data_IF_090629206059
#
_entry.id   IF_090629206059
#
_cell.length_a   1.000
_cell.length_b   1.000
_cell.length_c   1.000
_cell.angle_alpha   90.00
_cell.angle_beta   90.00
_cell.angle_gamma   90.00
#
_symmetry.space_group_name_H-M   'P 1'
#
loop_
_entity.id
_entity.type
_entity.pdbx_description
1 polymer ?
#
# COMPACT_ATOMS: atom_id res chain seq x y z
N UNK A 1 -10.19 5.69 19.28
CA UNK A 1 -10.39 4.04 19.47
C UNK A 1 -11.24 3.29 18.82
N UNK A 2 -11.26 2.67 17.75
CA UNK A 2 -12.65 2.61 16.77
C UNK A 2 -12.44 0.64 17.31
N UNK A 3 -12.87 0.07 18.47
CA UNK A 3 -13.18 -0.78 18.86
C UNK A 3 -14.32 -2.03 17.81
N UNK A 4 -13.97 -1.77 16.81
CA UNK A 4 -14.50 -3.05 16.24
C UNK A 4 -14.41 -4.53 16.13
N UNK A 5 -12.94 -4.74 15.99
CA UNK A 5 -11.75 -5.86 15.79
C UNK A 5 -12.50 -6.51 14.41
N UNK A 6 -13.00 -5.86 13.23
CA UNK A 6 -13.53 -6.36 11.86
C UNK A 6 -12.02 -6.40 11.04
N UNK A 7 -11.73 -7.54 11.13
CA UNK A 7 -11.27 -7.52 9.96
C UNK A 7 -11.83 -7.55 8.50
N UNK A 8 -11.37 -5.83 7.79
CA UNK A 8 -12.09 -5.35 6.56
C UNK A 8 -11.00 -5.71 5.59
N UNK A 9 -11.68 -6.29 4.36
CA UNK A 9 -10.41 -6.58 3.36
C UNK A 9 -10.45 -5.42 2.71
N UNK A 10 -9.22 -5.37 2.58
CA UNK A 10 -8.53 -3.99 1.56
C UNK A 10 -9.32 -4.02 0.25
N UNK A 11 -9.51 -2.45 0.03
CA UNK A 11 -10.10 -2.62 -1.32
C UNK A 11 -9.44 -2.50 -2.30
N UNK A 12 -8.64 -3.39 -3.27
CA UNK A 12 -7.88 -3.51 -4.30
C UNK A 12 -7.45 -2.00 -5.12
N UNK A 13 -8.95 -1.00 -5.02
CA UNK A 13 -8.73 0.39 -5.75
C UNK A 13 -8.83 0.53 -7.57
N UNK A 14 -9.49 -1.11 -7.80
CA UNK A 14 -9.00 -1.40 -9.15
C UNK A 14 -9.48 0.05 -10.23
N UNK A 15 -10.72 1.19 -9.72
CA UNK A 15 -11.07 1.95 -10.06
C UNK A 15 -10.33 3.33 -10.30
N UNK A 16 -9.14 3.24 -9.28
CA UNK A 16 -8.24 4.39 -9.47
C UNK A 16 -6.94 4.40 -10.47
N UNK A 17 -6.41 2.38 -10.28
CA UNK A 17 -5.45 2.39 -11.35
C UNK A 17 -5.68 0.45 -11.65
N UNK A 18 -5.74 -0.08 -12.89
CA UNK A 18 -5.98 -1.15 -12.93
C UNK A 18 -4.83 -1.18 -12.99
N UNK A 19 -3.94 -2.28 -12.42
CA UNK A 19 -2.26 -2.54 -12.12
C UNK A 19 -2.44 -4.27 -12.93
N UNK A 20 -3.57 -4.88 -11.95
CA UNK A 20 -3.57 -6.65 -12.07
C UNK A 20 -5.23 -6.82 -11.99
N UNK A 21 -5.59 -6.86 -13.14
CA UNK A 21 -7.27 -7.65 -12.91
C UNK A 21 -7.71 -8.58 -12.06
N UNK A 22 -6.50 -9.38 -11.75
CA UNK A 22 -6.22 -10.73 -11.06
C UNK A 22 -5.88 -10.11 -9.66
N UNK A 23 -5.51 -9.24 -9.39
CA UNK A 23 -5.94 -8.84 -7.72
C UNK A 23 -4.62 -8.39 -6.70
N UNK A 24 -4.70 -8.62 -5.83
CA UNK A 24 -4.47 -8.29 -4.57
C UNK A 24 -2.52 -9.38 -4.57
N UNK A 25 -1.43 -8.73 -4.80
CA UNK A 25 -0.27 -10.02 -4.58
C UNK A 25 0.78 -9.62 -3.86
N UNK A 26 1.79 -10.18 -2.87
CA UNK A 26 3.41 -10.10 -2.36
C UNK A 26 3.87 -11.33 -2.86
N UNK A 27 4.93 -10.89 -2.74
CA UNK A 27 5.99 -12.11 -2.88
C UNK A 27 6.32 -12.42 -3.64
N UNK A 28 6.38 -11.79 -5.28
CA UNK A 28 6.23 -12.13 -6.91
C UNK A 28 6.78 -11.12 -7.47
N UNK A 29 7.41 -10.39 -8.18
CA UNK A 29 8.03 -9.91 -8.79
C UNK A 29 6.77 -8.91 -9.51
N UNK A 30 5.79 -8.27 -9.95
CA UNK A 30 4.62 -8.22 -10.82
C UNK A 30 3.87 -7.32 -10.40
N UNK A 31 2.52 -6.75 -11.52
CA UNK A 31 1.75 -5.55 -10.91
C UNK A 31 0.57 -6.06 -9.89
N UNK A 32 0.94 -6.86 -9.21
CA UNK A 32 -0.21 -7.52 -7.81
C UNK A 32 0.34 -6.61 -6.91
N UNK A 33 2.19 -6.39 -6.51
CA UNK A 33 2.68 -5.56 -5.32
C UNK A 33 2.69 -4.24 -5.89
N UNK A 34 2.26 -3.49 -7.16
CA UNK A 34 1.63 -2.42 -6.96
C UNK A 34 0.68 -2.10 -6.99
N UNK A 35 -0.56 -3.03 -7.31
CA UNK A 35 -2.36 -2.78 -6.60
C UNK A 35 -2.27 -3.00 -5.21
N UNK A 36 -1.33 -3.88 -4.08
CA UNK A 36 -1.46 -3.45 -2.98
C UNK A 36 -0.97 -2.93 -2.66
N UNK A 37 0.17 -1.76 -2.71
CA UNK A 37 0.92 -0.99 -2.24
C UNK A 37 0.02 0.25 -2.37
N UNK A 38 -1.03 0.31 -3.63
CA UNK A 38 -2.02 1.53 -3.53
C UNK A 38 -3.07 1.53 -3.09
N UNK A 39 -3.72 0.25 -2.81
CA UNK A 39 -4.61 0.24 -2.18
C UNK A 39 -4.51 0.02 -0.47
N UNK A 40 -3.24 -0.11 0.08
CA UNK A 40 -2.96 0.29 1.30
C UNK A 40 -2.65 1.88 1.59
N UNK A 41 -2.11 2.29 0.60
CA UNK A 41 -2.21 3.96 0.74
C UNK A 41 -3.29 4.47 0.79
N UNK A 42 -4.46 4.13 -0.01
CA UNK A 42 -5.78 4.42 -0.64
C UNK A 42 -6.34 4.23 1.33
N UNK A 43 -6.27 3.83 1.75
CA UNK A 43 -6.91 3.25 2.95
C UNK A 43 -5.85 4.01 3.97
N UNK A 44 -4.91 3.88 4.29
CA UNK A 44 -4.19 4.48 5.39
C UNK A 44 -4.28 5.99 4.68
N UNK A 45 -4.52 6.59 3.87
CA UNK A 45 -4.07 8.11 3.82
C UNK A 45 -5.34 8.75 3.56
N UNK A 46 -6.46 8.40 2.65
CA UNK A 46 -7.87 8.55 2.65
C UNK A 46 -7.88 9.50 1.56
N UNK A 47 -6.72 9.88 0.46
CA UNK A 47 -6.84 10.90 -0.76
C UNK A 47 -5.87 10.08 -1.83
N UNK A 48 -6.88 9.84 -2.55
CA UNK A 48 -6.21 9.16 -3.76
C UNK A 48 -5.25 9.58 -4.75
N UNK A 49 -4.89 10.93 -4.82
CA UNK A 49 -3.74 11.39 -5.37
C UNK A 49 -2.31 11.53 -4.92
N UNK A 50 -2.39 11.18 -3.56
CA UNK A 50 -1.56 11.25 -2.69
C UNK A 50 -1.20 10.14 -2.68
N UNK A 51 -2.08 8.65 -2.79
CA UNK A 51 -1.75 7.19 -3.03
C UNK A 51 -0.90 7.15 -4.40
N UNK A 52 -1.76 7.78 -5.46
CA UNK A 52 -1.23 7.59 -6.25
C UNK A 52 0.18 7.76 -6.95
N UNK A 53 0.69 9.24 -6.25
CA UNK A 53 2.09 9.34 -6.08
C UNK A 53 2.89 8.83 -5.87
N UNK A 54 2.96 7.86 -4.56
CA UNK A 54 3.46 7.70 -3.77
C UNK A 54 3.74 5.91 -4.00
N UNK A 55 2.69 4.98 -4.59
CA UNK A 55 2.18 3.51 -4.18
C UNK A 55 3.67 2.92 -4.72
N UNK A 56 4.72 3.41 -6.28
CA UNK A 56 5.27 2.95 -6.47
C UNK A 56 6.63 2.95 -5.74
N UNK A 57 6.86 4.07 -5.38
CA UNK A 57 7.99 3.92 -3.82
C UNK A 57 7.85 2.95 -2.67
N UNK A 58 6.67 2.76 -2.20
CA UNK A 58 5.95 2.87 -1.23
C UNK A 58 5.79 1.28 -1.48
N UNK A 59 5.71 0.50 -2.83
CA UNK A 59 5.99 -0.87 -3.31
C UNK A 59 7.08 -1.07 -3.17
N UNK A 60 8.23 -0.30 -3.38
CA UNK A 60 9.82 -0.82 -3.46
C UNK A 60 10.39 -0.92 -2.05
N UNK A 61 10.24 0.19 -1.37
CA UNK A 61 10.40 0.16 0.04
C UNK A 61 10.11 -0.72 0.88
N UNK A 62 8.61 -1.53 0.95
CA UNK A 62 8.46 -1.62 1.71
C UNK A 62 7.51 -3.22 1.15
N UNK A 63 6.90 -3.35 0.53
CA UNK A 63 6.15 -4.37 -0.20
C UNK A 63 7.02 -5.43 -0.67
N UNK A 64 7.95 -4.68 -1.46
CA UNK A 64 8.65 -5.54 -2.40
C UNK A 64 9.64 -6.42 -1.18
N UNK A 65 9.76 -6.28 -0.15
CA UNK A 65 10.81 -6.14 0.80
C UNK A 65 9.87 -7.35 1.91
N UNK A 66 8.34 -7.00 1.80
CA UNK A 66 7.60 -8.49 3.29
C UNK A 66 8.01 -9.84 2.37
N UNK A 67 7.99 -10.87 3.41
CA UNK A 67 8.61 -11.99 3.46
C UNK A 67 7.44 -13.10 2.68
N UNK A 68 7.58 -13.35 2.21
CA UNK A 68 6.74 -14.56 1.39
C UNK A 68 6.06 -15.47 1.92
N UNK A 69 6.76 -16.36 2.93
CA UNK A 69 6.36 -17.29 3.44
C UNK A 69 5.66 -17.19 5.07
N UNK A 70 5.97 -15.64 5.81
CA UNK A 70 5.14 -15.50 6.48
C UNK A 70 4.38 -14.14 6.72
N UNK A 71 3.05 -13.93 7.70
CA UNK A 71 1.93 -13.31 8.02
C UNK A 71 3.12 -12.24 8.00
N UNK A 72 2.62 -10.73 7.49
CA UNK A 72 2.95 -9.37 8.09
C UNK A 72 2.11 -8.82 8.32
N UNK A 73 1.82 -8.14 9.59
CA UNK A 73 1.43 -6.84 10.24
C UNK A 73 2.06 -5.65 9.75
N UNK A 74 1.24 -4.40 9.32
CA UNK A 74 1.56 -3.46 8.65
C UNK A 74 0.41 -2.73 9.32
N UNK A 75 1.10 -1.92 10.67
CA UNK A 75 0.29 -0.98 10.85
C UNK A 75 0.01 0.61 10.36
N UNK A 76 -1.41 0.98 10.26
CA UNK A 76 -1.89 2.23 9.68
C UNK A 76 -0.86 3.50 10.00
N UNK A 77 -0.38 3.52 11.15
CA UNK A 77 0.76 4.16 12.05
C UNK A 77 2.16 4.31 11.12
N UNK A 78 2.67 2.86 10.87
CA UNK A 78 3.29 2.98 10.38
C UNK A 78 3.57 3.52 8.82
N UNK A 79 2.35 3.06 8.09
CA UNK A 79 2.15 3.62 6.92
C UNK A 79 2.30 4.83 6.32
N UNK A 80 1.83 5.79 7.63
CA UNK A 80 1.78 7.42 7.32
C UNK A 80 3.41 7.66 7.88
N UNK A 81 4.00 7.27 8.75
CA UNK A 81 5.80 7.54 8.85
C UNK A 81 6.64 7.39 7.89
N UNK A 82 6.25 6.39 6.86
CA UNK A 82 6.70 6.22 5.74
C UNK A 82 6.63 6.90 4.70
N UNK A 83 5.26 6.92 4.52
CA UNK A 83 4.71 8.00 3.57
C UNK A 83 5.71 9.83 3.96
N UNK A 84 5.59 10.11 4.96
CA UNK A 84 6.16 11.15 5.29
C UNK A 84 7.52 11.26 5.02
N UNK A 85 8.20 10.06 5.22
CA UNK A 85 9.48 10.33 4.41
C UNK A 85 10.06 10.14 3.34
N UNK A 86 9.19 9.38 2.65
CA UNK A 86 8.78 9.47 0.95
C UNK A 86 8.97 10.82 0.40
N UNK A 87 7.80 11.64 1.34
CA UNK A 87 7.74 13.13 0.46
C UNK A 87 8.93 14.13 1.18
N UNK A 88 9.32 13.93 2.29
CA UNK A 88 10.91 14.89 2.98
C UNK A 88 11.91 14.38 1.75
N UNK A 89 11.77 13.13 1.14
CA UNK A 89 13.00 12.62 0.52
C UNK A 89 12.80 13.27 -1.24
N UNK A 90 11.56 13.90 -1.34
CA UNK A 90 11.60 14.44 -2.72
C UNK A 90 12.33 15.89 -2.30
N UNK A 91 13.37 16.30 -3.53
CA UNK A 91 13.54 17.57 -3.82
C UNK A 91 12.75 17.88 -5.03
N UNK A 92 11.54 19.03 -4.63
CA UNK A 92 10.79 19.61 -5.50
C UNK A 92 11.93 20.18 -7.27
#
# INVERSE_FOLDING_TARGET
MNDTGQVRGLDPRLDLRNHSPDGLAWGYPGSGLAQLALAILCDALGDDERAERLYQRFRDVIIARLDRDRPWVLARRSVLDIVSRLEDEQPG
#
